data_IF_945283113554
#
_entry.id   IF_945283113554
#
_cell.length_a   1.000
_cell.length_b   1.000
_cell.length_c   1.000
_cell.angle_alpha   90.00
_cell.angle_beta   90.00
_cell.angle_gamma   90.00
#
_symmetry.space_group_name_H-M   'P 1'
#
loop_
_entity.id
_entity.type
_entity.pdbx_description
1 polymer ?
#
# COMPACT_ATOMS: atom_id res chain seq x y z
N UNK A 1 -34.11 3.31 -18.43
CA UNK A 1 -33.27 4.23 -18.61
C UNK A 1 -32.10 4.42 -18.37
N UNK A 2 -31.35 4.89 -19.86
CA UNK A 2 -29.83 4.12 -20.08
C UNK A 2 -29.05 4.83 -19.06
N UNK A 3 -28.79 4.18 -17.84
CA UNK A 3 -27.56 5.09 -16.97
C UNK A 3 -26.19 4.58 -17.37
N UNK A 4 -26.26 5.68 -18.36
CA UNK A 4 -25.17 6.28 -19.54
C UNK A 4 -24.66 7.46 -18.57
N UNK A 5 -24.37 6.82 -17.05
CA UNK A 5 -23.71 8.18 -15.72
C UNK A 5 -23.08 9.10 -16.72
N UNK A 6 -23.00 9.97 -16.93
CA UNK A 6 -21.69 11.04 -17.34
C UNK A 6 -19.90 10.50 -16.85
N UNK A 7 -19.57 9.46 -17.49
CA UNK A 7 -17.98 9.26 -17.43
C UNK A 7 -17.24 10.69 -17.34
N UNK A 8 -16.96 10.76 -16.40
CA UNK A 8 -15.91 11.71 -16.19
C UNK A 8 -14.39 11.28 -16.98
N UNK A 9 -14.06 10.14 -16.63
CA UNK A 9 -12.82 9.63 -17.13
C UNK A 9 -12.44 8.47 -16.74
N UNK A 10 -11.58 7.96 -17.83
CA UNK A 10 -10.54 6.62 -17.98
C UNK A 10 -9.45 6.87 -17.25
N UNK A 11 -9.08 5.96 -16.37
CA UNK A 11 -7.70 5.44 -15.84
C UNK A 11 -7.32 4.09 -15.97
N UNK A 12 -6.15 4.02 -16.20
CA UNK A 12 -5.08 2.63 -16.20
C UNK A 12 -3.81 2.70 -15.15
N UNK A 13 -3.88 2.21 -14.47
CA UNK A 13 -2.62 1.32 -13.26
C UNK A 13 -3.50 2.44 -12.19
N UNK A 14 -4.06 2.09 -12.15
CA UNK A 14 -5.33 2.68 -10.59
C UNK A 14 -4.80 1.87 -9.16
N UNK A 15 -5.01 3.12 -8.12
CA UNK A 15 -4.69 2.91 -6.78
C UNK A 15 -5.41 3.40 -6.18
N UNK A 16 -6.58 2.87 -5.43
CA UNK A 16 -7.25 2.85 -4.23
C UNK A 16 -6.43 2.87 -3.30
N UNK A 17 -6.55 4.56 -2.51
CA UNK A 17 -5.99 4.91 -1.81
C UNK A 17 -6.46 5.07 -0.22
N UNK A 18 -6.85 4.33 0.52
CA UNK A 18 -7.67 4.41 1.61
C UNK A 18 -6.49 5.02 2.73
N UNK A 19 -6.90 5.94 3.40
CA UNK A 19 -6.34 6.53 4.35
C UNK A 19 -6.16 6.06 5.74
N UNK A 20 -5.29 5.56 6.35
CA UNK A 20 -4.83 4.96 7.66
C UNK A 20 -5.68 5.04 8.84
N UNK A 21 -6.45 4.48 9.37
CA UNK A 21 -6.93 4.36 10.86
C UNK A 21 -8.49 5.07 10.43
N UNK A 22 -9.11 5.09 8.53
CA UNK A 22 -10.20 5.75 8.47
C UNK A 22 -10.86 4.65 6.96
N UNK A 23 -12.24 4.69 6.98
CA UNK A 23 -13.27 4.54 6.04
C UNK A 23 -12.63 5.53 4.38
N UNK A 24 -12.02 6.44 4.63
CA UNK A 24 -11.93 7.32 3.61
C UNK A 24 -11.23 6.91 2.26
N UNK A 25 -11.56 6.99 0.99
CA UNK A 25 -10.30 6.74 0.05
C UNK A 25 -10.52 7.59 -1.22
N UNK A 26 -9.62 7.58 -2.02
CA UNK A 26 -8.90 8.15 -3.28
C UNK A 26 -8.63 7.49 -4.38
N UNK A 27 -8.76 7.71 -5.52
CA UNK A 27 -7.96 7.26 -6.46
C UNK A 27 -6.34 7.83 -7.13
N UNK A 28 -5.29 7.12 -7.24
CA UNK A 28 -4.46 7.56 -7.87
C UNK A 28 -4.90 7.05 -9.16
N UNK A 29 -3.86 7.47 -10.14
CA UNK A 29 -3.65 6.53 -11.63
C UNK A 29 -3.74 7.56 -12.84
N UNK A 30 -3.55 6.87 -13.90
CA UNK A 30 -2.93 8.03 -15.27
C UNK A 30 -4.21 7.98 -16.06
N UNK A 31 -4.69 8.94 -16.72
CA UNK A 31 -5.66 9.44 -17.50
C UNK A 31 -5.34 8.59 -18.49
N UNK A 32 -6.67 7.71 -18.86
CA UNK A 32 -6.49 7.03 -20.64
C UNK A 32 -7.24 8.23 -21.66
N UNK A 33 -8.34 8.77 -20.76
CA UNK A 33 -9.17 9.79 -21.24
C UNK A 33 -9.96 10.64 -20.18
N UNK A 34 -10.40 11.86 -20.18
CA UNK A 34 -11.47 12.80 -19.56
C UNK A 34 -11.84 13.85 -20.14
N UNK A 35 -12.90 13.86 -20.08
CA UNK A 35 -14.24 15.03 -20.24
C UNK A 35 -13.28 16.78 -19.84
N UNK A 36 -12.35 16.55 -18.85
CA UNK A 36 -12.03 18.05 -18.68
C UNK A 36 -10.78 18.19 -19.33
N UNK A 37 -10.21 19.08 -20.52
CA UNK A 37 -9.31 19.58 -20.96
C UNK A 37 -8.63 19.94 -20.40
N UNK A 38 -8.34 20.08 -19.42
CA UNK A 38 -6.97 19.99 -17.65
C UNK A 38 -6.08 19.00 -17.97
N UNK A 39 -6.80 17.91 -18.41
CA UNK A 39 -5.50 16.50 -18.53
C UNK A 39 -5.37 16.44 -19.84
N UNK A 40 -4.52 15.91 -20.14
CA UNK A 40 -4.14 15.17 -21.50
C UNK A 40 -3.63 13.27 -21.05
N UNK A 41 -3.69 13.11 -22.02
CA UNK A 41 -3.58 10.76 -22.06
C UNK A 41 -2.41 10.94 -21.22
N UNK A 42 -2.04 10.11 -20.23
CA UNK A 42 -0.68 9.78 -19.62
C UNK A 42 -0.86 11.10 -18.30
N UNK A 43 -0.88 12.20 -18.66
CA UNK A 43 -1.58 12.84 -16.83
C UNK A 43 -1.44 12.03 -15.62
N UNK A 44 -0.32 11.95 -14.89
CA UNK A 44 -0.97 11.76 -13.38
C UNK A 44 -2.55 12.60 -12.77
N UNK A 45 -3.23 11.52 -12.01
CA UNK A 45 -4.45 12.14 -11.87
C UNK A 45 -4.88 11.52 -9.91
N UNK A 46 -5.55 12.47 -9.23
CA UNK A 46 -5.79 12.37 -8.29
C UNK A 46 -7.18 12.36 -7.90
N UNK A 47 -8.28 11.31 -7.60
CA UNK A 47 -9.59 12.25 -7.33
C UNK A 47 -10.10 12.73 -5.99
N UNK A 48 -11.06 13.23 -6.06
CA UNK A 48 -11.97 13.36 -4.56
C UNK A 48 -12.17 11.97 -4.01
N UNK A 49 -12.76 12.37 -2.67
CA UNK A 49 -13.10 10.86 -2.12
C UNK A 49 -13.95 10.13 -2.64
N UNK A 50 -13.86 8.29 -2.55
CA UNK A 50 -14.70 7.90 -2.95
C UNK A 50 -16.13 7.75 -2.40
N UNK A 51 -17.12 7.41 -2.49
CA UNK A 51 -18.34 7.37 -2.30
C UNK A 51 -18.85 6.14 -2.20
N UNK A 52 -18.64 5.16 -3.67
CA UNK A 52 -19.08 4.20 -4.25
C UNK A 52 -18.79 3.08 -4.64
N UNK A 53 -18.57 2.13 -4.95
CA UNK A 53 -18.29 1.70 -6.46
C UNK A 53 -18.67 0.31 -6.66
N UNK A 54 -18.93 0.15 -8.28
CA UNK A 54 -20.14 -0.30 -8.09
C UNK A 54 -19.09 -1.33 -9.77
N UNK A 55 -19.90 -2.55 -9.75
CA UNK A 55 -19.24 -3.45 -11.17
C UNK A 55 -20.27 -3.69 -11.99
N UNK A 56 -19.99 -2.56 -13.47
CA UNK A 56 -20.60 -2.55 -14.82
C UNK A 56 -20.13 -3.01 -15.63
N UNK A 57 -20.72 -4.05 -16.42
CA UNK A 57 -20.27 -4.58 -17.63
C UNK A 57 -18.38 -5.47 -17.20
N UNK A 58 -18.54 -5.66 -16.05
CA UNK A 58 -17.09 -6.00 -15.84
C UNK A 58 -15.94 -5.51 -15.64
N UNK A 59 -16.42 -3.75 -15.40
CA UNK A 59 -15.57 -2.91 -15.38
C UNK A 59 -15.79 -2.18 -13.91
N UNK A 60 -14.66 -1.51 -13.06
CA UNK A 60 -14.86 -0.59 -12.05
C UNK A 60 -15.17 0.80 -12.48
N UNK A 61 -16.26 1.32 -12.00
CA UNK A 61 -17.20 2.65 -11.42
C UNK A 61 -16.83 2.69 -10.19
N UNK A 62 -16.24 3.99 -9.90
CA UNK A 62 -15.68 4.80 -9.30
C UNK A 62 -16.45 6.23 -9.13
N UNK A 63 -17.30 6.18 -7.91
CA UNK A 63 -17.90 7.53 -8.06
C UNK A 63 -17.93 8.15 -6.84
N UNK A 64 -17.43 9.67 -7.10
CA UNK A 64 -17.52 10.70 -5.85
C UNK A 64 -18.72 11.58 -5.94
N UNK A 65 -18.08 12.84 -5.19
CA UNK A 65 -19.89 13.73 -5.13
C UNK A 65 -20.37 13.60 -6.46
N UNK A 66 -19.17 14.48 -7.44
CA UNK A 66 -20.09 15.07 -8.60
C UNK A 66 -18.93 14.36 -10.37
N UNK A 67 -18.59 13.15 -9.62
CA UNK A 67 -17.47 12.57 -11.20
C UNK A 67 -17.50 10.98 -10.70
N UNK A 68 -17.43 10.42 -12.21
CA UNK A 68 -17.44 8.71 -12.11
C UNK A 68 -16.39 8.93 -12.81
N UNK A 69 -15.09 7.60 -12.28
CA UNK A 69 -14.15 7.31 -12.83
C UNK A 69 -14.24 5.69 -13.67
N UNK A 70 -13.99 5.59 -14.53
CA UNK A 70 -14.03 4.08 -14.82
C UNK A 70 -12.49 3.36 -15.19
N UNK A 71 -11.91 2.34 -14.57
CA UNK A 71 -11.24 1.45 -14.87
C UNK A 71 -11.19 -0.18 -15.01
N UNK A 72 -10.11 -1.00 -15.78
CA UNK A 72 -10.78 -2.31 -15.89
C UNK A 72 -10.00 -3.07 -14.37
N UNK A 73 -9.04 -2.56 -13.51
CA UNK A 73 -8.80 -3.30 -12.38
C UNK A 73 -8.20 -2.07 -11.91
N UNK A 74 -7.75 -2.24 -10.40
CA UNK A 74 -7.79 -1.43 -9.24
C UNK A 74 -6.14 -2.47 -8.26
N UNK A 75 -5.34 -1.67 -7.74
CA UNK A 75 -4.43 -1.95 -6.12
C UNK A 75 -5.18 -1.26 -5.41
N UNK A 76 -5.59 -1.69 -4.22
CA UNK A 76 -6.02 -1.46 -2.80
C UNK A 76 -4.71 -0.93 -2.52
N UNK A 77 -4.32 0.02 -1.66
CA UNK A 77 -3.01 0.48 -1.15
C UNK A 77 -3.51 1.50 -0.01
N UNK A 78 -2.94 1.20 1.23
CA UNK A 78 -2.92 2.46 2.41
C UNK A 78 -2.04 3.04 2.41
N UNK A 79 -2.33 4.53 2.42
CA UNK A 79 -1.83 5.67 2.65
C UNK A 79 -1.77 6.41 3.92
N UNK A 80 -0.66 6.91 4.42
CA UNK A 80 -0.71 7.94 5.90
C UNK A 80 -1.43 9.24 5.53
N UNK A 81 -1.76 9.58 6.21
CA UNK A 81 -2.58 11.09 6.21
C UNK A 81 -1.33 12.03 5.82
N UNK A 82 0.12 11.97 6.34
CA UNK A 82 0.68 12.82 5.77
C UNK A 82 1.31 12.88 3.90
N UNK A 83 1.12 11.55 3.56
CA UNK A 83 1.35 11.42 2.41
C UNK A 83 0.39 12.01 0.91
N UNK A 84 -0.87 11.86 1.67
CA UNK A 84 -2.15 12.61 0.76
C UNK A 84 -1.46 13.59 -0.02
N UNK A 85 -1.12 14.90 0.51
CA UNK A 85 -0.35 15.90 -0.47
C UNK A 85 0.15 15.44 -1.31
N UNK A 86 1.37 14.71 -1.26
CA UNK A 86 2.26 14.53 -2.18
C UNK A 86 1.86 13.25 -3.32
N UNK A 87 1.02 12.79 -2.94
CA UNK A 87 0.10 11.90 -4.08
C UNK A 87 -0.35 12.68 -4.72
N UNK A 88 -1.44 13.22 -3.98
CA UNK A 88 -2.12 14.55 -5.09
C UNK A 88 -1.13 16.16 -5.71
N UNK A 89 0.16 15.96 -5.56
CA UNK A 89 1.36 16.32 -6.56
C UNK A 89 1.92 15.63 -7.30
N UNK A 90 1.47 14.41 -7.66
CA UNK A 90 1.62 13.50 -8.80
C UNK A 90 2.75 12.16 -8.14
N UNK A 91 3.46 12.47 -7.27
CA UNK A 91 3.72 11.09 -6.42
C UNK A 91 3.29 9.85 -6.39
N UNK A 92 3.52 8.74 -6.73
CA UNK A 92 3.05 7.80 -7.28
C UNK A 92 2.74 6.95 -5.61
N UNK A 93 2.31 6.64 -5.25
CA UNK A 93 1.49 6.10 -3.43
C UNK A 93 2.43 4.77 -3.28
N UNK A 94 3.50 4.70 -4.14
CA UNK A 94 4.44 3.53 -3.86
C UNK A 94 5.85 3.73 -3.68
N UNK A 95 6.22 5.03 -3.71
CA UNK A 95 7.21 5.81 -3.47
C UNK A 95 7.23 6.00 -1.76
N UNK A 96 5.86 6.60 -1.17
CA UNK A 96 5.16 6.52 -0.14
C UNK A 96 5.70 5.00 0.46
N UNK A 97 4.76 4.68 0.50
CA UNK A 97 5.16 3.29 1.10
C UNK A 97 6.71 2.51 1.26
N UNK A 98 7.98 3.88 0.77
CA UNK A 98 9.12 3.48 1.64
C UNK A 98 9.13 3.84 3.35
N UNK A 99 8.02 3.87 3.72
CA UNK A 99 8.13 3.48 5.22
C UNK A 99 7.78 1.80 5.93
N UNK A 100 8.26 0.52 4.93
CA UNK A 100 9.03 -0.45 5.15
C UNK A 100 10.02 -0.38 6.25
N UNK A 101 10.59 0.53 6.03
CA UNK A 101 12.15 1.04 6.92
C UNK A 101 12.07 1.49 7.85
N UNK A 102 10.93 1.64 8.67
CA UNK A 102 10.79 2.14 9.97
C UNK A 102 10.65 1.12 10.81
N UNK A 103 9.20 -0.07 10.56
CA UNK A 103 8.82 -1.37 11.50
C UNK A 103 9.81 -2.11 11.32
N UNK A 104 10.13 -2.42 9.99
CA UNK A 104 11.48 -3.23 9.54
C UNK A 104 12.91 -3.05 10.37
N UNK A 105 13.08 -1.89 10.40
CA UNK A 105 14.35 -1.00 11.20
C UNK A 105 14.31 -1.26 12.59
N UNK A 106 12.91 -0.94 13.04
CA UNK A 106 12.49 -1.22 14.57
C UNK A 106 12.76 -2.66 15.26
N UNK A 107 12.27 -4.02 14.22
CA UNK A 107 12.25 -5.34 14.07
C UNK A 107 13.66 -5.52 13.98
N UNK A 108 14.16 -4.87 13.40
CA UNK A 108 16.26 -5.54 12.99
C UNK A 108 16.54 -4.83 13.87
N UNK A 109 16.88 -3.27 14.98
CA UNK A 109 17.19 -3.56 15.80
C UNK A 109 16.83 -4.16 16.78
N UNK A 110 15.56 -4.58 17.13
CA UNK A 110 15.53 -5.51 18.26
C UNK A 110 15.61 -6.65 17.96
N UNK A 111 15.46 -7.60 16.91
CA UNK A 111 16.82 -8.62 16.90
C UNK A 111 18.03 -8.28 16.87
N UNK A 112 18.81 -7.02 16.64
CA UNK A 112 20.50 -7.46 17.01
C UNK A 112 20.37 -7.19 18.54
N UNK A 113 19.79 -6.54 18.97
CA UNK A 113 19.77 -6.60 20.83
C UNK A 113 19.92 -8.08 21.09
N UNK A 114 18.98 -8.64 20.75
CA UNK A 114 18.56 -10.04 21.09
C UNK A 114 19.58 -11.09 20.83
N UNK A 115 20.10 -10.71 19.59
CA UNK A 115 21.87 -11.46 19.29
C UNK A 115 22.22 -10.97 20.10
N UNK A 116 22.42 -10.14 20.22
CA UNK A 116 23.95 -9.20 21.21
C UNK A 116 23.95 -9.78 22.63
N UNK A 117 22.84 -9.81 23.11
CA UNK A 117 22.15 -10.31 24.56
C UNK A 117 22.90 -11.90 24.83
N UNK A 118 22.30 -12.91 23.70
CA UNK A 118 22.52 -13.70 23.55
C UNK A 118 23.68 -14.51 23.22
N UNK A 119 24.64 -13.92 22.31
CA UNK A 119 25.90 -14.25 22.15
C UNK A 119 26.97 -13.96 23.29
N UNK A 120 26.28 -12.88 24.39
CA UNK A 120 27.30 -12.59 25.16
C UNK A 120 26.96 -13.79 26.23
N UNK A 121 25.94 -14.14 26.03
CA UNK A 121 25.51 -15.10 27.22
C UNK A 121 26.17 -16.51 27.17
N UNK A 122 26.59 -16.95 26.01
CA UNK A 122 27.01 -18.12 25.33
C UNK A 122 28.37 -17.91 25.17
N UNK A 123 29.09 -16.68 25.19
CA UNK A 123 30.35 -15.77 24.61
C UNK A 123 30.81 -16.54 23.33
N UNK A 124 30.22 -16.04 22.48
CA UNK A 124 30.08 -16.73 20.65
C UNK A 124 30.88 -15.74 20.27
N UNK A 125 31.26 -16.10 19.51
CA UNK A 125 32.28 -15.72 18.43
C UNK A 125 31.44 -15.51 16.97
N UNK A 126 31.15 -14.09 16.50
CA UNK A 126 30.19 -13.79 15.40
C UNK A 126 30.12 -14.60 14.23
N UNK A 127 31.26 -15.37 13.84
CA UNK A 127 31.09 -16.46 13.10
C UNK A 127 30.04 -18.18 13.88
N UNK A 128 30.62 -18.26 14.98
CA UNK A 128 29.34 -19.38 15.30
C UNK A 128 28.29 -18.88 15.49
N UNK A 129 27.63 -17.42 15.26
CA UNK A 129 26.20 -16.63 15.77
C UNK A 129 26.11 -17.03 14.16
N UNK A 130 26.50 -16.55 12.85
CA UNK A 130 26.33 -16.82 11.45
C UNK A 130 25.83 -18.33 11.57
N UNK A 131 26.55 -19.02 12.01
CA UNK A 131 26.74 -20.50 11.42
C UNK A 131 25.10 -21.04 12.15
N UNK A 132 25.37 -20.56 13.24
CA UNK A 132 23.92 -21.34 14.25
C UNK A 132 22.67 -20.50 13.68
N UNK A 133 22.29 -19.44 12.95
CA UNK A 133 21.27 -18.68 12.23
C UNK A 133 20.99 -19.55 10.95
N UNK A 134 22.14 -19.61 10.32
CA UNK A 134 21.73 -20.45 9.03
C UNK A 134 21.60 -21.78 9.41
N UNK A 135 22.07 -22.29 10.17
CA UNK A 135 21.18 -24.08 10.63
C UNK A 135 20.24 -24.19 11.48
N UNK A 136 19.71 -22.83 12.00
CA UNK A 136 18.42 -22.69 13.04
C UNK A 136 17.44 -22.20 12.45
N UNK A 137 17.72 -21.64 10.99
CA UNK A 137 16.17 -20.48 10.36
C UNK A 137 14.86 -21.02 10.17
N UNK A 138 14.95 -22.47 10.18
CA UNK A 138 13.33 -22.68 10.09
C UNK A 138 12.85 -22.80 11.60
N UNK A 139 13.75 -22.90 12.94
CA UNK A 139 13.38 -22.88 14.43
C UNK A 139 12.82 -21.85 15.22
N UNK A 140 13.54 -20.38 14.74
CA UNK A 140 13.23 -19.28 14.97
C UNK A 140 12.26 -18.30 14.83
N UNK A 141 11.41 -18.72 13.28
CA UNK A 141 10.38 -17.98 12.62
C UNK A 141 8.78 -18.92 13.23
N UNK A 142 9.47 -20.49 12.92
CA UNK A 142 7.92 -20.80 13.52
C UNK A 142 7.81 -20.81 15.39
N UNK A 143 7.46 -20.19 15.60
CA UNK A 143 7.14 -19.98 17.17
C UNK A 143 6.39 -21.28 17.31
N UNK A 144 6.90 -22.15 18.50
CA UNK A 144 5.66 -23.08 19.01
C UNK A 144 5.39 -22.56 20.13
N UNK A 145 4.29 -22.49 20.02
CA UNK A 145 2.93 -22.22 20.87
C UNK A 145 2.75 -22.98 21.79
N UNK A 146 3.46 -23.35 23.09
CA UNK A 146 3.50 -24.19 24.10
C UNK A 146 2.63 -23.06 24.97
N UNK A 147 1.22 -23.98 24.87
CA UNK A 147 0.55 -23.27 25.94
C UNK A 147 -0.74 -24.22 26.53
N UNK A 148 -0.10 -25.68 27.04
CA UNK A 148 -0.65 -26.10 28.43
C UNK A 148 -2.35 -26.41 28.43
N UNK A 149 -2.90 -27.36 27.99
CA UNK A 149 -2.91 -28.51 29.20
C UNK A 149 -3.13 -29.97 28.97
#
# INVERSE_FOLDING_TARGET
MDDSYLLTGTLRDVRRCYIDNTEISFLFGYVIDHVSTRYSKDDWFASSYIREVKIVNGKYHFYTANSVYLTDNYTSIIVSDGDIDNIRLGMPPEVMNSAESINDLVTLVGLTKKVDSWAKEYKLGINEIVDAIANNADELFTGSNDGSS
#
